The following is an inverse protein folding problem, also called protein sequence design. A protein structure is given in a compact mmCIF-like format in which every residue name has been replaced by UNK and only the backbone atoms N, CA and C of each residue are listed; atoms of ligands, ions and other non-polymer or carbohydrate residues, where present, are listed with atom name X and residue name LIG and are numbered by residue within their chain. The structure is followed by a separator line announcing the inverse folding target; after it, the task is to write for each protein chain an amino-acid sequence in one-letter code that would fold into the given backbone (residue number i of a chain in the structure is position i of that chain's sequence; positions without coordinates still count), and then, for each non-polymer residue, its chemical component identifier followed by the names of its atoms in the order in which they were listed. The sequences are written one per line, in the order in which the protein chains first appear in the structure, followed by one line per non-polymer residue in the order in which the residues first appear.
data_IF_021955633805
#
_entry.id   IF_021955633805
#
_cell.length_a   1.000
_cell.length_b   1.000
_cell.length_c   1.000
_cell.angle_alpha   90.00
_cell.angle_beta   90.00
_cell.angle_gamma   90.00
#
_symmetry.space_group_name_H-M   'P 1'
#
loop_
_entity.id
_entity.type
_entity.pdbx_description
1 polymer ?
#
# COMPACT_ATOMS: atom_id res chain seq x y z
N UNK A 1 -29.77 -7.47 9.65
CA UNK A 1 -28.42 -6.64 8.54
C UNK A 1 -27.59 -6.85 8.52
N UNK A 2 -27.18 -8.12 9.02
CA UNK A 2 -26.52 -9.27 7.48
C UNK A 2 -25.69 -8.42 7.73
N UNK A 3 -24.16 -9.52 8.07
CA UNK A 3 -22.33 -9.60 7.87
C UNK A 3 -22.45 -9.93 5.91
N UNK A 4 -23.18 -10.32 5.59
CA UNK A 4 -23.03 -10.76 4.23
C UNK A 4 -22.45 -9.66 3.26
N UNK A 5 -22.56 -7.95 3.49
CA UNK A 5 -22.07 -7.30 2.87
C UNK A 5 -20.76 -7.16 3.33
N UNK A 6 -19.93 -7.51 4.43
CA UNK A 6 -18.68 -7.35 4.65
C UNK A 6 -18.04 -8.95 3.86
N UNK A 7 -18.52 -9.67 3.98
CA UNK A 7 -18.22 -10.86 2.94
C UNK A 7 -17.89 -10.45 1.92
N UNK A 8 -18.37 -9.70 1.13
CA UNK A 8 -18.37 -9.39 -0.29
C UNK A 8 -17.31 -8.68 -0.22
N UNK A 9 -17.24 -7.59 0.17
CA UNK A 9 -15.75 -7.05 0.02
C UNK A 9 -14.42 -7.38 0.25
N UNK A 10 -14.72 -8.06 1.44
CA UNK A 10 -13.55 -9.19 1.61
C UNK A 10 -12.80 -9.79 0.76
N UNK A 11 -13.88 -10.59 -0.07
CA UNK A 11 -13.37 -11.39 -1.76
C UNK A 11 -13.03 -10.78 -2.69
N UNK A 12 -13.11 -9.55 -2.65
CA UNK A 12 -12.49 -8.75 -4.22
C UNK A 12 -10.88 -8.36 -3.39
N UNK A 13 -10.50 -8.12 -2.71
CA UNK A 13 -9.13 -8.17 -2.18
C UNK A 13 -8.61 -9.25 -1.65
N UNK A 14 -8.90 -10.20 -0.85
CA UNK A 14 -9.13 -11.38 -1.01
C UNK A 14 -8.42 -11.84 -2.40
N UNK A 15 -8.66 -11.55 -3.42
CA UNK A 15 -8.54 -12.61 -4.87
C UNK A 15 -7.41 -11.95 -5.46
N UNK A 16 -7.35 -10.29 -5.04
CA UNK A 16 -6.06 -9.86 -5.76
C UNK A 16 -4.59 -10.28 -4.80
N UNK A 17 -4.95 -10.72 -3.31
CA UNK A 17 -4.44 -10.86 -2.71
C UNK A 17 -3.98 -12.78 -2.83
N UNK A 18 -4.56 -13.92 -2.78
CA UNK A 18 -4.59 -14.94 -2.96
C UNK A 18 -4.00 -15.15 -3.87
N UNK A 19 -3.95 -14.51 -5.43
CA UNK A 19 -3.47 -14.80 -7.11
C UNK A 19 -2.10 -14.42 -6.58
N UNK A 20 -1.52 -13.41 -5.62
CA UNK A 20 -0.66 -13.35 -5.60
C UNK A 20 0.18 -13.16 -4.85
N UNK A 21 -0.31 -14.24 -3.07
CA UNK A 21 0.48 -14.84 -2.46
C UNK A 21 0.92 -16.25 -3.19
N UNK A 22 0.70 -16.98 -4.00
CA UNK A 22 0.35 -18.13 -4.54
C UNK A 22 2.23 -18.87 -4.82
N UNK A 23 2.89 -17.77 -5.68
CA UNK A 23 3.79 -17.81 -6.53
C UNK A 23 5.64 -17.64 -6.37
N UNK A 24 5.76 -18.57 -6.13
CA UNK A 24 7.33 -19.07 -5.95
C UNK A 24 8.57 -18.45 -6.26
N UNK A 25 8.47 -17.99 -4.76
CA UNK A 25 10.14 -17.88 -3.67
C UNK A 25 9.66 -18.15 -3.03
N UNK A 26 8.42 -18.83 -2.48
CA UNK A 26 7.82 -19.18 -1.21
C UNK A 26 7.96 -20.30 -0.78
N UNK A 27 8.64 -21.45 -1.27
CA UNK A 27 8.48 -22.76 -0.20
C UNK A 27 9.15 -22.71 0.92
N UNK A 28 10.24 -21.73 1.16
CA UNK A 28 10.36 -21.41 2.65
C UNK A 28 9.73 -20.76 3.10
N UNK A 29 9.31 -19.41 2.27
CA UNK A 29 8.07 -18.27 3.01
C UNK A 29 6.88 -19.09 3.54
N UNK A 30 6.08 -19.76 2.52
CA UNK A 30 4.76 -20.91 2.94
C UNK A 30 4.62 -21.79 3.73
N UNK A 31 5.83 -22.73 3.66
CA UNK A 31 5.71 -23.35 4.64
C UNK A 31 6.53 -23.47 6.30
N UNK A 32 7.15 -22.08 6.35
CA UNK A 32 7.45 -21.48 7.10
C UNK A 32 6.50 -21.27 8.57
N UNK A 33 6.15 -21.54 9.59
CA UNK A 33 4.86 -21.61 10.62
C UNK A 33 4.49 -19.96 10.87
N UNK A 34 5.66 -18.55 10.14
CA UNK A 34 6.18 -17.80 10.56
C UNK A 34 5.43 -17.17 8.94
N UNK A 35 4.30 -17.02 8.46
CA UNK A 35 3.84 -16.82 7.49
C UNK A 35 3.22 -14.85 8.36
N UNK A 36 3.60 -13.52 7.11
CA UNK A 36 3.17 -12.27 8.03
C UNK A 36 3.88 -11.22 7.80
N UNK A 37 5.13 -11.38 7.18
CA UNK A 37 6.35 -10.36 7.22
C UNK A 37 6.23 -9.42 6.10
N UNK A 38 5.11 -9.56 5.57
CA UNK A 38 5.01 -8.01 4.31
C UNK A 38 3.85 -7.02 4.95
N UNK A 39 4.02 -6.05 4.85
CA UNK A 39 2.41 -5.54 4.61
C UNK A 39 1.25 -5.74 4.11
N UNK A 40 1.53 -6.58 3.51
CA UNK A 40 0.28 -6.43 2.37
C UNK A 40 -0.28 -8.22 2.82
N UNK A 41 0.35 -8.68 4.02
CA UNK A 41 -0.19 -10.03 4.16
C UNK A 41 -2.04 -9.70 5.10
N UNK A 42 -1.81 -8.71 5.50
CA UNK A 42 -3.12 -8.18 6.08
C UNK A 42 -3.15 -6.83 5.79
N UNK A 43 -4.43 -6.69 4.69
CA UNK A 43 -4.70 -5.41 3.96
C UNK A 43 -5.34 -4.43 5.01
N UNK A 44 -5.44 -3.79 5.60
CA UNK A 44 -6.26 -2.63 6.81
C UNK A 44 -5.81 -3.56 7.99
N UNK A 45 -4.56 -3.31 8.19
CA UNK A 45 -4.03 -3.97 9.64
C UNK A 45 -2.65 -2.71 9.45
N UNK A 46 -2.82 -2.12 10.74
CA UNK A 46 -1.35 -1.36 9.83
C UNK A 46 -0.12 -2.20 10.75
N UNK A 47 1.22 -1.62 9.58
CA UNK A 47 2.56 -2.68 9.72
C UNK A 47 3.56 -1.82 10.02
N UNK A 48 3.19 -1.05 11.21
CA UNK A 48 4.08 -0.64 12.00
C UNK A 48 4.54 -0.80 13.07
N UNK A 49 5.94 -1.33 13.78
CA UNK A 49 6.26 -1.99 14.98
C UNK A 49 6.18 -0.61 15.64
N UNK A 50 5.57 0.90 16.04
CA UNK A 50 6.02 1.88 16.96
C UNK A 50 5.18 1.14 17.73
N UNK A 51 4.00 0.49 17.60
CA UNK A 51 3.44 0.20 18.62
C UNK A 51 3.69 -0.48 20.08
N UNK A 52 4.60 -1.96 18.98
CA UNK A 52 5.50 -2.36 19.71
C UNK A 52 6.70 -1.91 20.39
N UNK A 53 7.30 -0.87 19.48
CA UNK A 53 8.33 -0.19 20.22
C UNK A 53 7.63 0.71 21.72
N UNK A 54 6.69 1.39 21.08
CA UNK A 54 6.13 1.83 22.24
C UNK A 54 5.78 1.59 23.42
N UNK A 55 5.29 0.25 23.25
CA UNK A 55 5.01 -0.30 24.50
C UNK A 55 6.03 -1.05 25.17
N UNK A 56 6.93 -1.47 24.29
CA UNK A 56 8.74 -1.82 25.14
C UNK A 56 9.17 -0.81 25.85
N UNK A 57 9.04 0.30 25.24
CA UNK A 57 9.44 1.79 26.15
C UNK A 57 8.66 1.78 27.12
N UNK A 58 6.91 1.77 27.23
CA UNK A 58 6.52 1.92 28.48
C UNK A 58 6.82 1.01 29.61
N UNK A 59 6.76 -0.19 29.26
CA UNK A 59 7.30 -1.22 30.34
C UNK A 59 8.32 -0.88 30.71
N UNK A 60 9.60 -0.54 29.84
CA UNK A 60 11.14 -0.25 30.24
C UNK A 60 10.96 0.66 31.15
N UNK A 61 9.93 2.34 30.60
CA UNK A 61 10.57 3.35 31.34
C UNK A 61 9.17 3.12 32.88
N UNK A 62 8.17 2.71 32.53
CA UNK A 62 7.22 2.99 33.97
C UNK A 62 6.88 1.58 34.54
N UNK A 63 7.41 0.58 34.15
CA UNK A 63 6.96 -0.81 35.10
C UNK A 63 8.05 -1.57 35.01
N UNK A 64 9.13 -1.55 34.54
CA UNK A 64 10.23 -2.23 35.07
C UNK A 64 11.65 -1.20 35.52
N UNK A 65 11.30 0.20 35.21
CA UNK A 65 12.49 1.46 35.30
C UNK A 65 13.28 1.07 34.53
N UNK A 66 13.83 0.20 33.98
CA UNK A 66 15.23 -0.67 33.36
C UNK A 66 15.90 -1.56 34.28
N UNK A 67 14.91 -1.65 35.27
CA UNK A 67 15.92 -2.54 36.31
C UNK A 67 15.64 -4.13 36.20
N UNK A 68 16.25 -5.21 36.17
CA UNK A 68 16.02 -6.96 36.83
C UNK A 68 15.27 -6.55 38.19
N UNK A 69 13.94 -6.99 37.87
CA UNK A 69 13.08 -6.93 38.73
C UNK A 69 12.81 -8.68 39.30
N UNK A 70 12.39 -9.02 40.06
CA UNK A 70 12.20 -10.50 40.67
C UNK A 70 10.97 -10.95 40.25
N UNK A 71 10.83 -12.17 39.52
CA UNK A 71 10.13 -12.44 39.08
C UNK A 71 7.92 -12.62 39.52
N UNK A 72 8.54 -12.72 41.03
CA UNK A 72 7.07 -12.41 41.10
C UNK A 72 6.36 -10.97 41.41
N UNK A 73 7.15 -10.07 41.26
CA UNK A 73 6.66 -8.78 40.58
C UNK A 73 7.24 -7.79 39.13
N UNK A 74 7.25 -9.12 38.49
CA UNK A 74 7.37 -9.40 36.98
C UNK A 74 5.84 -9.60 37.08
N UNK A 75 4.91 -10.73 37.13
CA UNK A 75 3.74 -11.30 37.04
C UNK A 75 3.03 -10.00 37.56
N UNK A 76 3.44 -9.62 38.73
CA UNK A 76 1.94 -8.08 38.99
C UNK A 76 1.96 -7.33 38.41
N UNK A 77 3.62 -6.67 37.44
CA UNK A 77 3.52 -6.05 36.33
C UNK A 77 2.48 -6.07 34.97
N UNK A 78 2.72 -7.33 34.86
CA UNK A 78 2.46 -7.93 33.88
C UNK A 78 0.72 -7.48 33.55
N UNK A 79 0.23 -7.74 34.72
CA UNK A 79 -0.94 -8.26 34.78
C UNK A 79 -1.80 -6.64 35.22
N UNK A 80 -1.09 -5.70 35.70
CA UNK A 80 -0.75 -4.10 35.47
C UNK A 80 -0.68 -3.77 33.98
N UNK A 81 -0.12 -4.01 33.18
CA UNK A 81 0.08 -3.96 32.10
C UNK A 81 -0.85 -4.27 30.63
N UNK A 82 -1.34 -6.06 31.43
CA UNK A 82 -2.69 -6.65 30.42
C UNK A 82 -3.85 -5.70 30.43
N UNK A 83 -4.07 -5.73 31.85
CA UNK A 83 -5.55 -4.67 32.34
C UNK A 83 -5.01 -3.51 31.91
N UNK A 84 -4.28 -2.43 31.94
CA UNK A 84 -3.96 -1.35 31.05
C UNK A 84 -5.05 -1.18 29.95
N UNK A 85 -3.67 -2.41 28.93
CA UNK A 85 -4.33 -2.66 27.72
C UNK A 85 -5.56 -3.00 26.87
N UNK A 86 -6.06 -3.64 27.74
CA UNK A 86 -7.79 -4.84 27.48
C UNK A 86 -8.36 -3.14 28.27
N UNK A 87 -8.18 -2.23 29.15
CA UNK A 87 -9.35 -1.36 29.29
C UNK A 87 -9.04 0.27 28.87
N UNK A 88 -7.87 0.35 28.36
CA UNK A 88 -7.32 1.58 27.49
C UNK A 88 -8.10 1.61 26.21
N UNK A 89 -9.16 2.44 26.75
CA UNK A 89 -10.44 3.12 25.43
C UNK A 89 -9.21 4.28 25.23
N UNK A 90 -8.87 4.66 25.75
CA UNK A 90 -8.60 6.71 25.66
C UNK A 90 -8.12 6.98 24.79
N UNK A 91 -8.96 7.58 24.02
CA UNK A 91 -9.13 7.64 22.14
C UNK A 91 -9.08 5.80 21.49
N UNK A 92 -10.18 5.47 21.32
CA UNK A 92 -10.46 4.74 20.06
C UNK A 92 -10.52 5.70 19.35
N UNK A 93 -9.34 5.51 18.33
CA UNK A 93 -8.96 6.24 17.17
C UNK A 93 -9.91 6.72 16.28
N UNK A 94 -10.83 7.58 16.16
CA UNK A 94 -12.27 7.76 14.82
C UNK A 94 -11.79 6.92 14.07
N UNK A 95 -11.99 6.20 13.68
CA UNK A 95 -11.97 5.61 13.07
C UNK A 95 -13.17 6.47 11.52
N UNK A 96 -11.58 6.70 10.81
CA UNK A 96 -12.88 7.72 9.39
C UNK A 96 -13.21 6.64 8.85
N UNK A 97 -14.61 6.55 8.41
CA UNK A 97 -15.33 5.58 7.47
C UNK A 97 -14.90 5.79 5.95
N UNK A 98 -14.08 7.19 5.92
CA UNK A 98 -13.79 6.67 4.05
C UNK A 98 -12.06 7.07 4.31
N UNK A 99 -11.14 6.84 3.15
CA UNK A 99 -9.86 7.03 3.20
C UNK A 99 -9.48 8.30 2.69
N UNK A 100 -8.84 9.03 3.75
CA UNK A 100 -8.29 10.69 3.18
C UNK A 100 -7.55 10.87 1.82
N UNK A 101 -8.03 11.83 0.80
CA UNK A 101 -7.41 11.96 -0.37
C UNK A 101 -6.62 12.73 -0.16
N UNK A 102 -5.19 12.71 0.39
CA UNK A 102 -3.82 13.47 0.26
C UNK A 102 -3.98 14.22 -0.89
N UNK A 103 -3.47 15.86 -0.90
CA UNK A 103 -3.23 16.42 -1.85
C UNK A 103 -2.21 15.96 -3.07
N UNK A 104 -1.01 15.65 -2.23
CA UNK A 104 -0.10 14.92 -3.05
C UNK A 104 -0.20 13.64 -3.93
N UNK A 105 -1.49 12.60 -3.74
CA UNK A 105 -2.03 11.90 -4.96
C UNK A 105 -2.70 12.51 -5.75
N UNK A 106 -3.54 13.81 -5.69
CA UNK A 106 -4.32 14.45 -7.10
C UNK A 106 -2.71 14.94 -7.84
N UNK A 107 -1.30 15.63 -7.77
CA UNK A 107 -0.36 15.78 -8.51
C UNK A 107 0.12 14.44 -8.86
N UNK A 108 0.33 13.60 -8.08
CA UNK A 108 1.03 12.14 -8.61
C UNK A 108 0.24 11.88 -9.88
N UNK A 109 -0.72 11.89 -9.61
CA UNK A 109 -2.12 11.62 -10.76
C UNK A 109 -2.08 12.35 -11.92
N UNK A 110 -2.03 13.81 -11.70
CA UNK A 110 -2.27 14.78 -12.91
C UNK A 110 -0.49 14.28 -13.46
N UNK A 111 0.22 14.29 -12.98
CA UNK A 111 1.92 13.71 -13.63
C UNK A 111 1.62 13.00 -14.23
N UNK A 112 1.42 11.62 -13.70
CA UNK A 112 1.17 10.71 -14.27
C UNK A 112 0.47 10.16 -15.25
N UNK A 113 -1.07 11.17 -15.38
CA UNK A 113 -1.39 10.89 -16.83
C UNK A 113 -1.50 11.99 -17.50
N UNK A 114 -0.34 12.96 -17.79
CA UNK A 114 0.10 13.71 -18.26
C UNK A 114 1.48 12.52 -19.65
N UNK A 115 1.71 11.40 -18.74
CA UNK A 115 2.76 10.36 -19.27
C UNK A 115 2.18 9.84 -19.97
N UNK A 116 0.42 9.62 -20.38
CA UNK A 116 -0.32 8.29 -20.55
C UNK A 116 0.13 7.48 -20.94
N UNK A 117 -0.30 6.82 -19.81
CA UNK A 117 -0.26 5.31 -19.43
C UNK A 117 -1.30 4.41 -20.43
N UNK A 118 -0.68 3.62 -20.60
CA UNK A 118 -1.72 2.37 -21.26
C UNK A 118 -2.49 1.81 -20.29
N UNK A 119 -3.77 1.76 -20.41
CA UNK A 119 -4.87 1.10 -19.79
C UNK A 119 -5.66 0.33 -20.36
N UNK A 120 -5.44 -1.20 -20.10
CA UNK A 120 -6.72 -2.04 -20.34
C UNK A 120 -7.28 -2.40 -19.43
N UNK A 121 -9.05 -2.91 -19.66
CA UNK A 121 -9.66 -2.86 -19.35
C UNK A 121 -9.81 -4.37 -19.43
N UNK A 122 -9.64 -5.13 -18.31
CA UNK A 122 -10.18 -6.93 -18.07
C UNK A 122 -11.47 -6.65 -17.87
N UNK A 123 -12.42 -7.94 -18.68
CA UNK A 123 -14.07 -8.12 -18.15
C UNK A 123 -14.13 -9.37 -17.45
N UNK A 124 -13.08 -10.77 -17.25
CA UNK A 124 -13.17 -11.44 -16.37
C UNK A 124 -13.35 -11.75 -15.35
N UNK A 125 -11.73 -10.96 -14.92
CA UNK A 125 -11.60 -10.03 -13.41
C UNK A 125 -12.08 -8.95 -13.06
N UNK A 126 -12.87 -8.05 -14.00
CA UNK A 126 -13.44 -6.84 -13.76
C UNK A 126 -12.36 -6.00 -12.92
N UNK A 127 -11.01 -6.06 -13.90
CA UNK A 127 -10.03 -5.19 -13.36
C UNK A 127 -9.15 -4.26 -14.61
N UNK A 128 -8.59 -3.26 -13.92
CA UNK A 128 -7.82 -2.18 -14.86
C UNK A 128 -6.74 -2.48 -14.81
N UNK A 129 -5.67 -3.04 -15.80
CA UNK A 129 -4.47 -2.97 -16.16
C UNK A 129 -4.26 -1.19 -16.63
N UNK A 130 -3.20 -1.04 -15.70
CA UNK A 130 -2.42 0.54 -16.10
C UNK A 130 -0.44 -0.25 -16.11
N UNK A 131 -0.25 0.49 -17.15
CA UNK A 131 0.97 0.49 -17.08
C UNK A 131 1.50 1.85 -18.00
N UNK A 132 3.11 2.43 -17.82
CA UNK A 132 4.18 3.31 -18.32
C UNK A 132 5.00 2.54 -19.66
N UNK A 133 4.78 0.91 -19.20
CA UNK A 133 6.14 0.24 -20.13
C UNK A 133 5.28 -0.41 -21.29
N UNK A 134 4.90 0.17 -22.73
CA UNK A 134 4.04 -0.14 -23.59
C UNK A 134 4.61 -1.69 -24.45
N UNK A 135 5.88 -2.28 -24.01
CA UNK A 135 6.69 -3.11 -24.54
C UNK A 135 6.26 -4.13 -23.52
N UNK A 136 5.28 -4.19 -22.60
CA UNK A 136 4.82 -5.35 -21.46
C UNK A 136 3.68 -5.64 -22.36
N UNK A 137 3.57 -7.06 -22.24
CA UNK A 137 2.55 -7.67 -22.59
C UNK A 137 1.37 -8.21 -21.51
N UNK A 138 0.16 -7.37 -21.66
CA UNK A 138 -0.16 -7.58 -20.78
C UNK A 138 -1.50 -8.59 -20.42
N UNK A 139 -1.37 -9.32 -21.47
CA UNK A 139 -2.33 -10.40 -21.90
C UNK A 139 -1.47 -11.79 -21.20
N UNK A 140 -0.03 -11.51 -21.53
CA UNK A 140 0.88 -12.49 -21.03
C UNK A 140 0.37 -12.54 -19.40
N UNK A 141 0.66 -11.44 -19.30
CA UNK A 141 0.74 -11.10 -17.67
C UNK A 141 -0.04 -11.29 -16.88
N UNK A 142 -1.64 -11.49 -17.66
CA UNK A 142 -2.49 -12.16 -17.02
C UNK A 142 -2.95 -13.54 -17.06
N UNK A 143 -2.05 -14.38 -17.78
CA UNK A 143 -2.31 -15.34 -18.17
C UNK A 143 -1.30 -16.03 -17.23
N UNK A 144 0.01 -15.33 -16.75
CA UNK A 144 0.61 -15.93 -15.83
C UNK A 144 0.02 -16.03 -14.47
N UNK A 145 -0.82 -14.89 -14.43
CA UNK A 145 -1.57 -14.53 -13.03
C UNK A 145 -2.23 -15.65 -12.34
N UNK A 146 -3.14 -16.49 -13.79
CA UNK A 146 -4.07 -17.61 -13.32
C UNK A 146 -3.40 -18.89 -13.33
N UNK A 147 -2.05 -19.08 -13.67
CA UNK A 147 -1.90 -20.64 -13.60
C UNK A 147 -2.20 -21.02 -11.98
N UNK A 148 -2.58 -22.18 -11.81
CA UNK A 148 -3.24 -22.45 -10.16
C UNK A 148 -1.95 -23.23 -9.82
N UNK A 149 -0.53 -23.43 -9.76
CA UNK A 149 0.36 -23.96 -9.34
C UNK A 149 0.05 -25.49 -9.82
N UNK A 150 -1.15 -26.33 -9.85
CA UNK A 150 -1.47 -27.34 -10.38
C UNK A 150 -0.78 -28.16 -11.45
N UNK A 151 -0.08 -27.03 -12.02
CA UNK A 151 0.96 -27.81 -13.34
C UNK A 151 1.96 -27.87 -13.45
N UNK A 152 1.58 -29.24 -12.98
CA UNK A 152 3.18 -29.93 -12.30
C UNK A 152 4.05 -30.51 -13.72
N UNK A 153 5.39 -29.65 -13.40
CA UNK A 153 6.41 -30.11 -14.01
C UNK A 153 6.83 -29.60 -15.57
N UNK A 154 5.84 -29.75 -16.16
CA UNK A 154 5.70 -29.04 -17.56
C UNK A 154 5.17 -27.47 -17.70
N UNK A 155 5.14 -26.46 -16.71
CA UNK A 155 4.34 -25.36 -16.85
C UNK A 155 5.86 -24.36 -17.86
N UNK A 156 6.31 -24.24 -18.86
CA UNK A 156 6.74 -23.56 -20.08
C UNK A 156 6.42 -22.44 -19.06
N UNK A 157 5.47 -22.14 -19.26
CA UNK A 157 5.57 -20.48 -18.61
C UNK A 157 6.33 -20.53 -16.87
N UNK A 158 6.47 -21.04 -15.81
CA UNK A 158 6.91 -21.27 -14.51
C UNK A 158 8.45 -21.40 -14.65
N UNK A 159 8.82 -22.23 -16.13
CA UNK A 159 10.38 -22.30 -16.51
C UNK A 159 11.09 -20.63 -16.73
N UNK A 160 10.08 -19.85 -16.95
CA UNK A 160 10.66 -19.11 -17.75
C UNK A 160 10.72 -17.30 -16.91
N UNK A 161 9.31 -17.62 -15.95
CA UNK A 161 9.57 -16.50 -14.96
C UNK A 161 11.01 -16.59 -13.73
N UNK A 162 11.67 -15.70 -14.03
CA UNK A 162 12.76 -15.80 -13.17
C UNK A 162 11.94 -14.85 -11.79
N UNK A 163 12.67 -14.34 -10.67
CA UNK A 163 12.48 -13.57 -10.41
C UNK A 163 12.66 -12.01 -9.99
N UNK A 164 13.52 -11.96 -10.87
CA UNK A 164 13.70 -10.30 -11.94
C UNK A 164 12.87 -9.90 -12.54
N UNK A 165 12.52 -10.63 -13.91
CA UNK A 165 11.39 -10.42 -14.70
C UNK A 165 10.02 -10.75 -13.55
N UNK A 166 9.71 -11.22 -12.70
CA UNK A 166 8.68 -10.68 -11.88
C UNK A 166 8.86 -9.57 -11.09
N UNK A 167 9.71 -9.04 -10.15
CA UNK A 167 9.83 -7.78 -10.32
C UNK A 167 9.54 -6.52 -10.95
N UNK A 168 10.29 -7.17 -12.25
CA UNK A 168 9.98 -5.80 -13.39
C UNK A 168 8.36 -5.55 -13.55
N UNK A 169 7.52 -6.93 -14.06
CA UNK A 169 6.29 -7.09 -13.86
C UNK A 169 5.54 -6.35 -13.14
N UNK A 170 5.95 -6.76 -11.62
CA UNK A 170 5.29 -5.81 -10.41
C UNK A 170 5.75 -4.21 -10.29
N UNK A 171 6.89 -4.07 -10.78
CA UNK A 171 7.18 -2.69 -10.74
C UNK A 171 6.30 -1.61 -12.13
N UNK A 172 6.37 -2.34 -12.99
CA UNK A 172 5.87 -1.46 -14.12
C UNK A 172 4.21 -1.80 -14.25
N UNK A 173 3.37 -2.93 -14.22
CA UNK A 173 2.26 -3.18 -14.21
C UNK A 173 1.26 -2.63 -12.50
N UNK A 174 -0.30 -1.72 -12.63
CA UNK A 174 -0.84 -2.12 -11.92
C UNK A 174 -1.77 -2.70 -12.25
N UNK A 175 -2.19 -3.22 -11.07
CA UNK A 175 -3.90 -3.27 -11.20
C UNK A 175 -4.88 -2.67 -10.23
N UNK A 176 -5.87 -2.16 -10.68
CA UNK A 176 -6.91 -1.43 -10.02
C UNK A 176 -7.98 -1.80 -10.12
N UNK A 177 -8.65 -2.12 -9.38
CA UNK A 177 -10.16 -2.28 -9.38
C UNK A 177 -11.11 -1.46 -8.68
N UNK A 178 -12.35 -1.17 -9.50
CA UNK A 178 -13.04 -0.07 -9.08
C UNK A 178 -14.04 -0.60 -8.08
N UNK A 179 -14.28 0.30 -7.04
CA UNK A 179 -15.79 0.02 -6.60
C UNK A 179 -17.20 1.01 -7.29
N UNK A 180 -17.89 0.49 -7.18
CA UNK A 180 -18.62 1.23 -8.48
C UNK A 180 -19.83 2.11 -7.62
N UNK A 181 -19.98 1.80 -6.18
CA UNK A 181 -20.72 2.34 -5.01
C UNK A 181 -20.38 3.54 -4.63
N UNK A 182 -18.59 3.20 -4.21
CA UNK A 182 -18.19 4.32 -3.46
C UNK A 182 -16.85 4.22 -4.02
N UNK A 183 -15.96 4.73 -5.35
CA UNK A 183 -14.72 4.89 -5.48
C UNK A 183 -13.83 4.87 -4.67
N UNK A 184 -13.79 5.43 -3.75
CA UNK A 184 -12.92 5.74 -2.92
C UNK A 184 -12.37 4.35 -1.95
N UNK A 185 -13.23 3.41 -2.15
CA UNK A 185 -12.91 1.97 -1.74
C UNK A 185 -12.20 0.93 -2.76
N UNK A 186 -12.29 1.76 -3.62
CA UNK A 186 -11.49 1.18 -5.14
C UNK A 186 -9.71 0.60 -4.77
N UNK A 187 -9.71 -0.50 -4.93
CA UNK A 187 -8.23 -1.03 -4.64
C UNK A 187 -7.51 -1.00 -5.82
N UNK A 188 -5.67 -1.24 -5.47
CA UNK A 188 -4.59 -1.09 -6.46
C UNK A 188 -3.33 -1.51 -5.47
N UNK A 189 -3.11 -2.79 -6.68
CA UNK A 189 -1.70 -3.37 -6.38
C UNK A 189 -0.44 -2.77 -6.04
N UNK A 190 -0.19 -1.07 -6.18
CA UNK A 190 0.56 -0.42 -5.98
C UNK A 190 1.22 -0.33 -4.93
N UNK A 191 2.75 0.06 -3.73
CA UNK A 191 2.63 -0.03 -2.76
C UNK A 191 2.08 1.36 -2.14
N UNK A 192 1.92 2.30 -2.63
CA UNK A 192 1.06 3.54 -2.22
C UNK A 192 -0.12 3.00 -1.57
N UNK A 193 -1.06 2.17 -2.59
CA UNK A 193 -2.32 1.61 -1.85
C UNK A 193 -2.48 0.60 -0.88
N UNK A 194 -1.13 -0.26 -0.59
CA UNK A 194 -1.28 -1.07 0.47
C UNK A 194 -0.95 -0.39 1.72
N UNK A 195 -0.09 0.84 1.56
CA UNK A 195 0.32 1.66 2.74
C UNK A 195 -0.69 2.61 3.40
N UNK A 196 -1.50 3.56 2.12
CA UNK A 196 -2.21 4.44 2.37
C UNK A 196 -3.81 4.16 2.46
N UNK A 197 -4.13 3.15 1.63
CA UNK A 197 -5.03 2.77 1.34
C UNK A 197 -6.36 3.36 -0.06
N UNK A 198 -5.21 4.80 -0.70
CA UNK A 198 -5.00 5.34 -1.89
C UNK A 198 -3.81 5.59 -2.68
N UNK A 199 -4.61 5.60 -3.87
CA UNK A 199 -3.05 6.18 -4.88
C UNK A 199 -3.21 7.01 -5.90
N UNK A 200 -2.19 7.50 -6.76
CA UNK A 200 -2.53 7.79 -7.90
C UNK A 200 -3.11 6.97 -9.08
N UNK A 201 -2.99 5.66 -8.93
CA UNK A 201 -2.83 4.59 -9.64
C UNK A 201 -4.64 4.61 -10.12
N UNK A 202 -5.86 4.80 -9.27
CA UNK A 202 -7.10 4.53 -8.65
C UNK A 202 -7.80 5.78 -9.52
N UNK A 203 -7.19 7.33 -8.50
CA UNK A 203 -7.34 8.52 -9.55
C UNK A 203 -7.28 8.56 -10.72
N UNK A 204 -6.25 8.11 -11.48
CA UNK A 204 -5.60 8.28 -13.07
C UNK A 204 -7.14 6.79 -13.62
N UNK A 205 -7.47 5.84 -13.48
CA UNK A 205 -8.05 5.20 -13.85
C UNK A 205 -9.73 5.54 -14.11
N UNK A 206 -9.93 6.86 -13.23
CA UNK A 206 -11.28 7.04 -12.85
C UNK A 206 -11.50 8.57 -13.39
N UNK A 207 -10.39 9.29 -13.66
CA UNK A 207 -9.81 10.12 -14.56
C UNK A 207 -9.81 9.76 -16.13
N UNK A 208 -9.58 8.77 -16.35
CA UNK A 208 -9.86 8.26 -18.05
C UNK A 208 -11.47 7.63 -18.32
N UNK A 209 -11.74 7.20 -17.33
CA UNK A 209 -13.16 7.24 -17.33
C UNK A 209 -14.42 8.14 -17.19
N UNK A 210 -13.55 9.35 -16.66
CA UNK A 210 -14.54 10.69 -16.57
C UNK A 210 -15.19 10.52 -15.83
N UNK A 211 -15.37 9.61 -14.41
CA UNK A 211 -15.96 9.15 -13.33
C UNK A 211 -15.56 10.19 -12.42
N UNK A 212 -14.70 11.02 -12.55
CA UNK A 212 -13.99 12.04 -11.38
C UNK A 212 -14.11 13.59 -12.24
N UNK A 213 -13.80 14.69 -11.92
CA UNK A 213 -13.48 15.78 -11.91
C UNK A 213 -12.18 16.08 -11.40
N UNK A 214 -11.54 16.54 -11.96
CA UNK A 214 -9.88 17.39 -11.30
C UNK A 214 -10.77 18.21 -10.41
N UNK A 215 -10.27 18.28 -9.20
CA UNK A 215 -10.48 19.40 -8.63
C UNK A 215 -9.77 21.09 -8.56
N UNK A 216 -10.75 22.09 -8.89
CA UNK A 216 -10.21 23.37 -9.47
C UNK A 216 -8.69 23.79 -8.57
N UNK A 217 -8.56 23.69 -7.69
CA UNK A 217 -7.05 23.86 -6.72
C UNK A 217 -6.36 23.16 -7.59
N UNK A 218 -6.15 22.08 -8.64
CA UNK A 218 -5.03 21.54 -8.85
C UNK A 218 -4.90 21.70 -10.87
N UNK A 219 -5.87 22.34 -11.30
CA UNK A 219 -6.23 23.01 -12.36
C UNK A 219 -4.94 24.10 -12.73
N UNK A 220 -5.27 24.74 -11.69
CA UNK A 220 -4.93 26.33 -11.74
C UNK A 220 -2.92 25.90 -11.60
N UNK A 221 -2.21 25.92 -12.58
CA UNK A 221 -0.83 25.89 -12.29
C UNK A 221 -0.63 27.88 -11.76
N UNK A 222 -0.46 28.04 -10.50
CA UNK A 222 0.02 28.94 -10.25
C UNK A 222 1.41 29.15 -10.64
N UNK A 223 1.58 29.67 -11.86
CA UNK A 223 2.78 30.26 -12.81
C UNK A 223 3.03 31.05 -11.56
N UNK A 224 4.02 30.92 -10.19
CA UNK A 224 4.89 31.91 -9.91
C UNK A 224 5.24 32.72 -10.52
N UNK A 225 5.40 33.75 -11.01
CA UNK A 225 5.94 35.06 -11.75
C UNK A 225 7.35 34.83 -11.32
N UNK A 226 7.80 34.84 -12.64
CA UNK A 226 9.24 34.19 -12.95
C UNK A 226 10.29 35.83 -12.16
N UNK A 227 11.03 35.34 -11.09
CA UNK A 227 11.55 35.90 -10.25
C UNK A 227 12.14 37.32 -11.03
N UNK A 228 12.03 38.30 -10.73
CA UNK A 228 12.45 39.50 -11.39
C UNK A 228 13.68 39.31 -11.77
N UNK A 229 14.59 39.81 -13.34
CA UNK A 229 16.05 39.68 -13.16
C UNK A 229 16.84 40.63 -11.90
N UNK A 230 16.90 39.93 -10.99
CA UNK A 230 17.85 40.43 -10.37
C UNK A 230 18.84 40.12 -9.97
N UNK A 231 20.16 40.86 -9.05
CA UNK A 231 21.68 40.85 -9.32
C UNK A 231 21.74 39.85 -8.23
N UNK A 232 22.64 38.60 -8.27
CA UNK A 232 22.88 37.29 -8.03
C UNK A 232 23.09 38.21 -6.65
N UNK A 233 22.61 37.83 -5.41
CA UNK A 233 23.57 38.11 -3.84
C UNK A 233 25.14 37.98 -3.51
N UNK A 234 25.60 38.38 -3.87
CA UNK A 234 27.06 38.09 -3.22
C UNK A 234 27.41 36.80 -2.79
N UNK A 235 28.22 35.81 -3.21
CA UNK A 235 28.44 35.18 -1.90
C UNK A 235 28.81 35.23 -0.58
N UNK A 236 28.06 35.13 0.21
CA UNK A 236 28.48 34.95 1.89
C UNK A 236 29.65 34.75 1.96
N UNK A 237 30.92 35.02 2.77
CA UNK A 237 32.15 33.73 2.81
C UNK A 237 31.71 32.88 3.67
N UNK A 238 32.44 31.91 3.87
CA UNK A 238 32.31 30.97 4.72
C UNK A 238 32.99 31.08 5.94
N UNK A 239 31.68 31.28 6.94
CA UNK A 239 31.99 31.06 8.33
C UNK A 239 33.14 29.98 8.57
N UNK A 240 34.92 30.08 8.69
CA UNK A 240 35.27 28.75 9.29
C UNK A 240 35.40 29.46 10.55
N UNK A 241 34.48 28.28 11.05
CA UNK A 241 35.51 28.70 13.02
C UNK A 241 36.50 28.79 13.13
N UNK A 242 36.60 30.02 14.05
CA UNK A 242 37.83 29.59 14.53
C UNK A 242 37.89 29.29 16.12
#
# INVERSE_FOLDING_TARGET
MSLVIVLNELCAGLMLNELWIKRRKLKEWIKSKNFGWFEGHAPGYPSTNNALEGTNQSIKKVHTFRDRIPFSHFLERAKIILNRWSTDQVTIKKWEDEPMIKDAYWFDALAYAQKKPFLKYDKTCDIYLLTLDKMVDLEQYLDNLECDGDCIDECEFVSNLDLNTFFRYNDSVRLVKLDEQNWKFSSCSCRDYLKDYMCQHIIVVLLSKKSIQVPEKYLDSVIGCKPRPGRNKKAMPWNVRQ
#
